data_IF_504084805780
#
_entry.id   IF_504084805780
#
_cell.length_a   1.000
_cell.length_b   1.000
_cell.length_c   1.000
_cell.angle_alpha   90.00
_cell.angle_beta   90.00
_cell.angle_gamma   90.00
#
_symmetry.space_group_name_H-M   'P 1'
#
loop_
_entity.id
_entity.type
_entity.pdbx_description
1 polymer ?
#
# COMPACT_ATOMS: atom_id res chain seq x y z
N UNK A 1 10.10 15.64 20.34
CA UNK A 1 9.82 15.49 19.13
C UNK A 1 8.38 14.76 18.92
N UNK A 2 7.85 15.15 17.97
CA UNK A 2 6.35 14.39 17.63
C UNK A 2 6.64 13.48 16.72
N UNK A 3 5.68 12.56 16.51
CA UNK A 3 5.66 11.42 15.78
C UNK A 3 4.42 11.72 14.76
N UNK A 4 4.82 12.41 13.34
CA UNK A 4 3.83 12.26 12.27
C UNK A 4 4.00 11.03 11.73
N UNK A 5 2.45 10.82 11.06
CA UNK A 5 2.18 10.03 9.79
C UNK A 5 1.53 10.17 8.98
N UNK A 6 1.64 9.75 7.69
CA UNK A 6 0.85 9.82 6.98
C UNK A 6 0.65 8.50 6.53
N UNK A 7 -1.03 8.16 6.21
CA UNK A 7 -1.72 7.26 5.64
C UNK A 7 -1.87 7.25 4.14
N UNK A 8 -1.69 6.34 3.00
CA UNK A 8 -1.50 6.41 1.69
C UNK A 8 -2.10 5.05 0.99
N UNK A 9 -3.16 5.50 0.47
CA UNK A 9 -4.09 4.10 -0.22
C UNK A 9 -2.55 3.70 -1.38
N UNK A 10 -2.73 2.47 -1.74
CA UNK A 10 -1.80 2.06 -2.78
C UNK A 10 -2.95 2.44 -3.93
N UNK A 11 -3.19 1.58 -4.51
CA UNK A 11 -3.77 1.57 -5.90
C UNK A 11 -4.37 3.04 -6.35
N UNK A 12 -4.23 3.72 -7.29
CA UNK A 12 -4.57 5.17 -7.52
C UNK A 12 -4.04 6.48 -6.51
N UNK A 13 -3.15 5.61 -5.96
CA UNK A 13 -2.57 7.15 -4.98
C UNK A 13 -0.84 6.89 -5.64
N UNK A 14 -0.64 5.43 -4.61
CA UNK A 14 1.09 5.41 -5.41
C UNK A 14 1.39 4.23 -6.41
N UNK A 15 0.11 4.05 -6.52
CA UNK A 15 1.00 2.82 -8.25
C UNK A 15 -0.71 2.95 -8.85
N UNK A 16 -0.48 3.11 -10.49
CA UNK A 16 -1.76 3.04 -11.44
C UNK A 16 -2.50 1.72 -10.70
N UNK A 17 -4.13 2.09 -11.20
CA UNK A 17 -4.71 0.95 -10.44
C UNK A 17 -5.11 0.60 -12.00
N UNK A 18 -4.95 -0.67 -12.12
CA UNK A 18 -5.45 -1.66 -13.43
C UNK A 18 -6.51 -1.99 -13.49
N UNK A 19 -7.27 -2.37 -12.20
CA UNK A 19 -8.18 -3.18 -11.65
C UNK A 19 -7.27 -4.41 -11.10
N UNK A 20 -7.99 -4.44 -9.81
CA UNK A 20 -7.32 -5.42 -8.97
C UNK A 20 -5.50 -5.81 -8.84
N UNK A 21 -5.20 -4.95 -9.02
CA UNK A 21 -3.73 -5.09 -9.50
C UNK A 21 -3.10 -5.50 -8.47
N UNK A 22 -2.00 -7.05 -8.79
CA UNK A 22 -1.68 -7.82 -8.04
C UNK A 22 0.02 -8.48 -8.69
N UNK A 23 -0.33 -7.92 -9.52
CA UNK A 23 1.18 -8.54 -10.27
C UNK A 23 2.16 -7.38 -10.68
N UNK A 24 4.00 -7.98 -10.11
CA UNK A 24 4.88 -7.51 -10.44
C UNK A 24 4.94 -6.39 -11.63
N UNK A 25 4.22 -7.08 -12.56
CA UNK A 25 4.72 -6.80 -14.23
C UNK A 25 3.42 -5.78 -14.37
N UNK A 26 2.73 -5.34 -13.62
CA UNK A 26 1.45 -4.41 -13.47
C UNK A 26 2.15 -2.56 -12.67
N UNK A 27 3.32 -3.12 -11.43
CA UNK A 27 3.75 -2.23 -10.73
C UNK A 27 3.97 -0.61 -11.74
N UNK A 28 3.37 0.38 -11.20
CA UNK A 28 3.52 1.21 -12.01
C UNK A 28 3.65 1.97 -11.31
N UNK A 29 4.56 3.56 -11.02
CA UNK A 29 4.09 4.46 -9.69
C UNK A 29 4.05 5.40 -10.20
N UNK A 30 2.91 6.03 -9.65
CA UNK A 30 2.13 6.91 -10.45
C UNK A 30 3.15 8.34 -10.15
N UNK A 31 3.20 9.46 -11.24
CA UNK A 31 4.13 10.72 -11.63
C UNK A 31 4.03 11.41 -9.73
N UNK A 32 4.83 12.04 -9.40
CA UNK A 32 5.13 12.59 -8.40
C UNK A 32 5.03 12.04 -7.19
N UNK A 33 5.12 10.72 -7.71
CA UNK A 33 4.83 9.97 -6.04
C UNK A 33 6.54 9.84 -5.00
N UNK A 34 7.50 9.57 -5.47
CA UNK A 34 9.06 9.44 -5.39
C UNK A 34 9.20 10.99 -4.44
N UNK A 35 9.06 12.23 -5.63
CA UNK A 35 9.17 13.40 -5.07
C UNK A 35 8.23 13.72 -4.00
N UNK A 36 7.01 13.27 -3.96
CA UNK A 36 6.16 13.75 -3.04
C UNK A 36 6.22 12.82 -1.23
N UNK A 37 7.04 11.44 -1.38
CA UNK A 37 7.06 10.83 -0.53
C UNK A 37 8.39 10.91 0.19
N UNK A 38 9.39 11.47 -0.88
CA UNK A 38 10.80 12.02 -0.53
C UNK A 38 10.52 13.38 0.40
N UNK A 39 9.83 14.27 -0.36
CA UNK A 39 9.37 15.30 0.67
C UNK A 39 9.04 15.18 2.45
N UNK A 40 8.14 14.43 2.21
CA UNK A 40 7.47 14.09 3.84
C UNK A 40 8.10 13.45 4.70
N UNK A 41 8.88 12.53 4.34
CA UNK A 41 10.46 12.00 5.31
C UNK A 41 11.14 12.83 5.50
N UNK A 42 11.20 13.91 4.64
CA UNK A 42 11.98 15.56 4.95
C UNK A 42 11.57 15.96 6.28
N UNK A 43 10.62 16.62 6.47
CA UNK A 43 10.12 16.56 7.39
C UNK A 43 9.32 15.49 8.55
N UNK A 44 9.79 14.55 8.72
CA UNK A 44 9.82 13.43 9.61
C UNK A 44 8.81 12.61 9.47
N UNK A 45 7.54 12.99 8.65
CA UNK A 45 6.86 12.08 8.51
C UNK A 45 7.10 10.65 7.91
N UNK A 46 6.34 9.60 8.70
CA UNK A 46 6.08 8.20 8.29
C UNK A 46 5.58 7.87 7.43
N UNK A 47 5.90 6.59 6.69
CA UNK A 47 4.72 6.35 6.01
C UNK A 47 4.21 4.85 5.88
N UNK A 48 3.01 5.44 5.88
CA UNK A 48 2.10 4.30 5.94
C UNK A 48 1.31 3.48 4.87
N UNK A 49 1.11 2.62 4.64
CA UNK A 49 0.48 2.48 3.68
C UNK A 49 -0.96 1.60 3.84
N UNK A 50 -2.46 1.92 3.16
CA UNK A 50 -3.37 1.46 3.52
C UNK A 50 -4.55 1.11 2.46
N UNK A 51 -4.20 -0.15 2.07
CA UNK A 51 -5.30 -0.60 0.92
C UNK A 51 -6.18 -1.66 1.32
N UNK A 52 -7.26 -1.43 0.38
CA UNK A 52 -8.36 -2.06 0.02
C UNK A 52 -7.92 -3.16 -1.00
N UNK A 53 -7.95 -4.50 -0.50
CA UNK A 53 -7.30 -5.41 -1.97
C UNK A 53 -8.84 -6.69 -1.59
N UNK A 54 -10.04 -6.10 -2.09
CA UNK A 54 -10.86 -7.21 -1.85
C UNK A 54 -11.33 -8.08 -3.28
N UNK A 55 -9.83 -7.97 -3.98
CA UNK A 55 -9.94 -9.06 -5.10
C UNK A 55 -9.60 -10.39 -4.24
N UNK A 56 -8.96 -10.13 -2.84
CA UNK A 56 -8.62 -11.54 -2.34
C UNK A 56 -10.15 -12.12 -1.55
N UNK A 57 -10.81 -11.48 -1.51
CA UNK A 57 -12.61 -11.98 -0.96
C UNK A 57 -12.64 -12.67 -2.19
N UNK A 58 -12.52 -11.98 -3.29
CA UNK A 58 -13.25 -12.54 -4.64
C UNK A 58 -12.47 -14.31 -5.41
N UNK A 59 -11.24 -14.36 -4.60
CA UNK A 59 -11.07 -15.15 -5.44
C UNK A 59 -9.76 -15.04 -6.71
N UNK A 60 -9.67 -13.73 -7.14
CA UNK A 60 -9.05 -13.12 -8.05
C UNK A 60 -7.76 -12.69 -7.68
N UNK A 61 -6.85 -12.91 -6.80
CA UNK A 61 -5.44 -13.64 -6.41
C UNK A 61 -5.74 -13.56 -5.11
N UNK A 62 -4.61 -14.52 -4.44
CA UNK A 62 -4.42 -14.28 -3.00
C UNK A 62 -3.85 -13.66 -2.45
N UNK A 63 -3.88 -13.77 -0.49
CA UNK A 63 -3.14 -12.92 0.24
C UNK A 63 -1.55 -12.91 -0.01
N UNK A 64 -0.86 -14.10 -0.66
CA UNK A 64 0.53 -13.98 -0.49
C UNK A 64 0.82 -13.32 -2.11
N UNK A 65 0.03 -13.68 -3.01
CA UNK A 65 0.07 -13.04 -3.89
C UNK A 65 0.05 -11.20 -4.01
N UNK A 66 -0.76 -10.95 -2.86
CA UNK A 66 -0.55 -9.18 -2.65
C UNK A 66 0.59 -8.81 -2.25
N UNK A 67 1.07 -9.99 -1.12
CA UNK A 67 2.14 -9.56 -0.46
C UNK A 67 3.74 -9.80 -0.81
N UNK A 68 3.25 -10.20 -2.02
CA UNK A 68 4.24 -10.47 -2.88
C UNK A 68 4.62 -8.93 -4.28
N UNK A 69 3.46 -8.11 -4.26
CA UNK A 69 3.36 -6.90 -4.54
C UNK A 69 3.54 -5.96 -3.85
N UNK A 70 3.12 -5.88 -2.45
CA UNK A 70 3.56 -5.36 -1.56
C UNK A 70 5.41 -5.06 -1.35
N UNK A 71 5.58 -6.43 -1.56
CA UNK A 71 7.20 -6.01 -0.95
C UNK A 71 8.05 -6.05 -2.64
N UNK A 72 6.88 -6.05 -3.36
CA UNK A 72 8.12 -4.94 -4.74
C UNK A 72 7.85 -3.64 -4.95
N UNK A 73 6.56 -3.31 -4.55
CA UNK A 73 6.50 -2.18 -4.60
C UNK A 73 7.72 -1.30 -3.21
N UNK A 74 7.49 -1.82 -2.06
CA UNK A 74 8.22 -0.93 -1.37
C UNK A 74 9.57 -1.43 -0.92
N UNK A 75 10.49 -2.09 -2.16
CA UNK A 75 11.49 -2.25 -2.47
C UNK A 75 12.24 -1.47 -3.60
N UNK A 76 11.04 -0.97 -4.68
CA UNK A 76 11.18 0.48 -4.88
C UNK A 76 11.16 1.59 -4.80
N UNK A 77 10.37 1.21 -3.98
CA UNK A 77 10.32 2.72 -2.73
C UNK A 77 11.73 2.86 -1.89
N UNK A 78 12.12 1.59 -1.71
CA UNK A 78 12.88 2.01 -0.55
C UNK A 78 14.65 1.99 -1.56
N UNK A 79 14.33 1.43 -2.92
CA UNK A 79 15.60 2.08 -3.88
C UNK A 79 15.69 3.47 -4.09
N UNK A 80 14.79 4.34 -3.69
CA UNK A 80 14.21 5.68 -3.98
C UNK A 80 14.85 6.50 -2.66
N UNK A 81 15.03 5.85 -1.33
CA UNK A 81 15.07 6.25 -0.42
C UNK A 81 14.33 6.36 0.60
N UNK A 82 13.17 5.79 0.17
CA UNK A 82 11.91 5.76 0.94
C UNK A 82 11.49 4.92 1.88
N UNK A 83 11.49 4.80 2.95
CA UNK A 83 11.05 3.40 3.95
C UNK A 83 9.77 3.33 4.63
N UNK A 84 9.05 2.50 4.38
CA UNK A 84 7.44 2.65 4.66
C UNK A 84 7.68 1.53 5.82
N UNK A 85 7.29 2.82 6.53
CA UNK A 85 7.10 2.26 7.85
C UNK A 85 6.34 0.80 7.96
N UNK A 86 5.31 0.69 7.54
CA UNK A 86 4.10 -0.70 7.74
C UNK A 86 3.40 -0.26 6.71
N UNK A 87 2.45 -1.52 6.33
CA UNK A 87 1.48 -1.33 5.72
C UNK A 87 0.13 -2.46 6.33
N UNK A 88 -0.82 -1.96 6.07
CA UNK A 88 -2.09 -2.72 6.36
C UNK A 88 -2.95 -3.09 5.27
N UNK A 89 -3.69 -3.93 5.01
CA UNK A 89 -4.98 -4.30 3.91
C UNK A 89 -5.91 -4.76 4.52
N UNK A 90 -6.81 -4.25 3.98
CA UNK A 90 -8.37 -5.27 3.97
C UNK A 90 -8.39 -6.35 2.79
N UNK A 91 -8.65 -7.57 3.22
CA UNK A 91 -8.73 -8.55 1.86
C UNK A 91 -10.39 -8.30 2.11
N UNK A 92 -11.14 -7.96 2.37
CA UNK A 92 -12.66 -8.19 2.44
C UNK A 92 -13.61 -7.61 1.26
N UNK A 93 -14.16 -8.13 0.74
CA UNK A 93 -15.05 -7.44 -0.30
C UNK A 93 -15.87 -6.37 0.58
N UNK A 94 -16.18 -5.33 -0.33
CA UNK A 94 -16.79 -3.93 0.22
C UNK A 94 -17.94 -4.24 0.59
N UNK A 95 -18.96 -5.06 0.32
CA UNK A 95 -20.29 -5.28 1.39
C UNK A 95 -19.67 -6.84 2.14
N UNK A 96 -18.53 -6.99 2.78
CA UNK A 96 -18.34 -7.86 3.58
C UNK A 96 -18.64 -6.93 5.10
N UNK A 97 -18.05 -7.57 6.26
CA UNK A 97 -18.53 -7.06 7.30
C UNK A 97 -16.96 -6.29 7.84
N UNK A 98 -16.75 -5.60 7.37
CA UNK A 98 -15.26 -5.74 8.00
C UNK A 98 -15.41 -3.69 9.19
N UNK A 99 -14.43 -3.98 9.66
CA UNK A 99 -14.18 -2.84 10.73
C UNK A 99 -12.61 -2.19 10.17
N UNK A 100 -12.51 -1.31 10.69
CA UNK A 100 -10.69 -0.73 10.70
C UNK A 100 -9.40 -1.59 11.48
N UNK A 101 -10.54 -1.95 12.73
CA UNK A 101 -9.73 -2.38 13.82
C UNK A 101 -9.01 -3.26 12.95
N UNK A 102 -9.79 -4.18 12.46
CA UNK A 102 -9.39 -5.63 12.28
C UNK A 102 -8.02 -5.85 11.30
N UNK A 103 -8.18 -4.48 10.38
CA UNK A 103 -6.60 -4.30 9.61
C UNK A 103 -5.75 -4.65 10.35
N UNK A 104 -5.36 -3.80 11.28
CA UNK A 104 -4.44 -3.91 12.16
C UNK A 104 -3.70 -5.18 12.46
N UNK A 105 -4.65 -5.92 12.87
CA UNK A 105 -4.42 -7.45 12.83
C UNK A 105 -4.42 -8.29 11.81
N UNK A 106 -4.65 -7.93 10.52
CA UNK A 106 -4.54 -8.62 9.84
C UNK A 106 -3.14 -8.37 8.63
N UNK A 107 -2.46 -7.39 9.42
CA UNK A 107 -0.86 -7.05 8.23
C UNK A 107 -0.40 -8.43 8.70
#
# INVERSE_FOLDING_TARGET
MKNKAVFLDRDGVLNEDSGYTHQLSDLRLLDGVIEGLQSLLAVDYKVIIITNQSGIARGLFSAEQMHIFMRGLINVLLENQINVTDYFYCPHHPKGKLSFGMMGAVK
#
